data_IF_041212046435
#
_entry.id   IF_041212046435
#
_cell.length_a   1.000
_cell.length_b   1.000
_cell.length_c   1.000
_cell.angle_alpha   90.00
_cell.angle_beta   90.00
_cell.angle_gamma   90.00
#
_symmetry.space_group_name_H-M   'P 1'
#
loop_
_entity.id
_entity.type
_entity.pdbx_description
1 polymer ?
#
# COMPACT_ATOMS: atom_id res chain seq x y z
N UNK A 1 28.42 -29.88 -25.46
CA UNK A 1 27.84 -30.37 -23.57
C UNK A 1 28.40 -28.74 -23.30
N UNK A 2 27.34 -27.91 -23.74
CA UNK A 2 27.30 -26.66 -23.26
C UNK A 2 26.25 -26.34 -21.57
N UNK A 3 27.69 -26.23 -20.88
CA UNK A 3 27.26 -25.28 -19.62
C UNK A 3 27.00 -24.05 -19.79
N UNK A 4 25.18 -23.71 -20.39
CA UNK A 4 25.55 -22.81 -19.97
C UNK A 4 25.32 -22.72 -18.14
N UNK A 5 26.01 -21.55 -17.98
CA UNK A 5 25.97 -21.37 -16.41
C UNK A 5 24.45 -20.83 -16.44
N UNK A 6 23.94 -21.26 -15.18
CA UNK A 6 22.81 -20.24 -14.85
C UNK A 6 23.39 -19.24 -14.03
N UNK A 7 23.45 -17.72 -14.64
CA UNK A 7 23.57 -16.41 -14.04
C UNK A 7 22.79 -16.43 -12.72
N UNK A 8 23.12 -16.97 -11.61
CA UNK A 8 21.83 -16.79 -10.20
C UNK A 8 21.84 -14.78 -10.60
N UNK A 9 20.83 -14.82 -10.98
CA UNK A 9 20.11 -13.39 -11.05
C UNK A 9 20.61 -12.79 -9.17
N UNK A 10 21.43 -11.68 -9.25
CA UNK A 10 21.58 -11.31 -7.92
C UNK A 10 20.83 -9.90 -8.03
N UNK A 11 19.84 -9.55 -6.83
CA UNK A 11 19.31 -8.00 -6.87
C UNK A 11 20.63 -7.26 -5.93
N UNK A 12 20.30 -6.46 -7.09
CA UNK A 12 21.16 -5.15 -6.83
C UNK A 12 20.43 -4.34 -4.99
N UNK A 13 21.01 -2.86 -4.95
CA UNK A 13 20.34 -1.94 -3.91
C UNK A 13 19.03 -1.96 -4.21
N UNK A 14 18.10 -1.72 -3.25
CA UNK A 14 16.24 -1.78 -3.92
C UNK A 14 16.23 -0.55 -3.61
N UNK A 15 16.15 0.38 -4.74
CA UNK A 15 15.32 1.25 -5.12
C UNK A 15 14.00 1.72 -4.76
N UNK A 16 12.78 0.85 -4.98
CA UNK A 16 11.81 0.89 -5.11
C UNK A 16 11.40 -0.61 -4.70
N UNK A 17 10.75 -0.64 -2.99
CA UNK A 17 9.74 -1.90 -2.52
C UNK A 17 7.95 -1.48 -2.37
N UNK A 18 7.88 -2.63 -2.81
CA UNK A 18 6.12 -2.27 -3.00
C UNK A 18 5.63 -3.59 -2.34
N UNK A 19 5.00 -3.50 -1.39
CA UNK A 19 4.14 -4.47 -0.36
C UNK A 19 2.65 -3.90 -0.35
N UNK A 20 1.94 -5.55 -1.28
CA UNK A 20 0.39 -5.30 -1.75
C UNK A 20 0.19 -6.49 -1.38
N UNK A 21 -1.20 -5.86 -0.73
CA UNK A 21 -1.74 -6.98 0.17
C UNK A 21 -2.53 -7.84 -1.13
N UNK A 22 -3.11 -8.58 -0.87
CA UNK A 22 -3.68 -9.65 -1.66
C UNK A 22 -4.93 -10.12 -1.27
N UNK A 23 -6.16 -10.26 -1.65
CA UNK A 23 -7.24 -10.42 -1.57
C UNK A 23 -8.01 -11.72 -2.55
N UNK A 24 -8.11 -12.99 -1.70
CA UNK A 24 -8.70 -14.26 -2.65
C UNK A 24 -7.70 -14.48 -3.84
N UNK A 25 -6.28 -14.54 -3.88
CA UNK A 25 -5.25 -15.17 -5.21
C UNK A 25 -5.25 -13.35 -5.80
N UNK A 26 -6.11 -12.20 -5.96
CA UNK A 26 -5.85 -10.98 -6.31
C UNK A 26 -5.46 -10.05 -6.01
N UNK A 27 -4.88 -9.17 -6.64
CA UNK A 27 -4.69 -7.78 -6.50
C UNK A 27 -5.43 -6.49 -6.70
N UNK A 28 -6.04 -6.27 -5.21
CA UNK A 28 -7.23 -5.53 -5.21
C UNK A 28 -6.30 -4.03 -5.49
N UNK A 29 -7.03 -3.47 -6.50
CA UNK A 29 -6.75 -1.96 -6.70
C UNK A 29 -5.41 -1.57 -7.51
N UNK A 30 -5.38 -3.01 -8.72
CA UNK A 30 -4.47 -3.37 -9.64
C UNK A 30 -3.56 -2.18 -10.32
N UNK A 31 -4.74 -1.22 -10.73
CA UNK A 31 -4.71 -0.31 -11.72
C UNK A 31 -3.92 0.90 -10.93
N UNK A 32 -4.62 1.02 -9.84
CA UNK A 32 -3.83 2.22 -8.59
C UNK A 32 -2.29 1.90 -8.51
N UNK A 33 -2.05 0.35 -7.99
CA UNK A 33 -1.03 0.41 -7.68
C UNK A 33 0.33 0.64 -8.69
N UNK A 34 -0.41 0.15 -9.81
CA UNK A 34 0.55 -0.01 -11.12
C UNK A 34 1.06 1.37 -11.50
N UNK A 35 -0.19 2.72 -11.26
CA UNK A 35 -0.32 4.04 -11.82
C UNK A 35 0.53 4.41 -10.75
N UNK A 36 0.82 4.26 -9.57
CA UNK A 36 1.54 4.61 -8.37
C UNK A 36 2.93 4.15 -8.48
N UNK A 37 3.27 2.80 -8.86
CA UNK A 37 4.96 3.01 -9.58
C UNK A 37 5.22 3.44 -10.31
N UNK A 38 4.40 3.70 -11.80
CA UNK A 38 4.73 4.20 -12.30
C UNK A 38 5.32 5.91 -12.26
N UNK A 39 4.65 6.44 -11.65
CA UNK A 39 5.30 7.57 -10.56
C UNK A 39 6.09 7.83 -9.90
N UNK A 40 7.18 6.45 -9.54
CA UNK A 40 8.12 6.42 -8.65
C UNK A 40 9.84 6.59 -9.55
N UNK A 41 10.55 6.94 -9.17
CA UNK A 41 11.91 7.27 -9.49
C UNK A 41 12.86 6.47 -9.16
N UNK A 42 14.01 5.84 -10.12
CA UNK A 42 14.90 5.24 -10.32
C UNK A 42 15.90 5.89 -10.41
N UNK A 43 17.09 6.69 -9.70
CA UNK A 43 18.28 7.45 -9.72
C UNK A 43 17.76 8.92 -10.60
N UNK A 44 16.40 9.43 -9.72
CA UNK A 44 15.87 10.26 -10.32
C UNK A 44 15.12 10.34 -11.79
N UNK A 45 15.17 9.24 -12.51
CA UNK A 45 13.96 8.61 -13.93
C UNK A 45 13.11 8.11 -13.36
N UNK A 46 11.62 8.76 -14.12
CA UNK A 46 10.71 7.83 -14.01
C UNK A 46 10.81 6.11 -14.45
N UNK A 47 10.30 5.36 -13.75
CA UNK A 47 10.16 4.48 -13.98
C UNK A 47 9.68 3.88 -15.15
N UNK A 48 10.50 3.19 -15.84
CA UNK A 48 10.15 3.17 -17.31
C UNK A 48 8.93 2.75 -17.60
N UNK A 49 8.35 2.62 -19.03
CA UNK A 49 7.28 1.81 -19.26
C UNK A 49 7.36 0.52 -19.70
N UNK A 50 8.94 0.04 -20.25
CA UNK A 50 9.15 -1.30 -20.21
C UNK A 50 9.20 -2.16 -19.22
N UNK A 51 9.80 -1.44 -18.05
CA UNK A 51 9.31 -1.82 -16.65
C UNK A 51 8.11 -1.91 -16.03
N UNK A 52 7.49 -0.85 -16.07
CA UNK A 52 6.06 -1.32 -15.98
C UNK A 52 4.99 -2.59 -16.74
N UNK A 53 5.20 -2.61 -17.90
CA UNK A 53 4.90 -3.61 -18.82
C UNK A 53 5.40 -4.90 -18.43
N UNK A 54 6.72 -4.94 -17.96
CA UNK A 54 7.35 -6.28 -17.04
C UNK A 54 6.34 -6.65 -15.90
N UNK A 55 6.20 -5.57 -15.33
CA UNK A 55 5.46 -5.92 -13.72
C UNK A 55 3.71 -5.71 -13.72
N UNK A 56 3.42 -6.15 -15.05
CA UNK A 56 1.73 -6.16 -15.40
C UNK A 56 1.90 -7.75 -15.55
N UNK A 57 2.52 -7.87 -17.18
CA UNK A 57 3.33 -9.22 -17.50
C UNK A 57 3.35 -10.18 -16.17
N UNK A 58 4.23 -10.19 -15.40
CA UNK A 58 4.55 -10.83 -14.26
C UNK A 58 3.88 -11.09 -12.99
N UNK A 59 2.98 -10.06 -12.40
CA UNK A 59 1.81 -9.83 -11.55
C UNK A 59 0.60 -11.33 -12.31
N UNK A 60 0.41 -11.59 -13.03
CA UNK A 60 -0.66 -12.78 -13.21
C UNK A 60 0.33 -13.88 -13.35
N UNK A 61 1.42 -14.18 -13.56
CA UNK A 61 2.40 -15.27 -13.32
C UNK A 61 2.57 -15.80 -12.23
N UNK A 62 3.18 -14.52 -11.23
CA UNK A 62 3.51 -14.59 -9.66
C UNK A 62 2.06 -14.75 -9.00
N UNK A 63 0.90 -14.26 -9.06
CA UNK A 63 -0.14 -14.51 -8.64
C UNK A 63 -0.76 -15.97 -8.65
N UNK A 64 -0.88 -16.66 -10.41
CA UNK A 64 -0.96 -18.20 -10.70
C UNK A 64 -0.05 -19.01 -9.73
N UNK A 65 1.14 -18.52 -9.78
CA UNK A 65 1.87 -19.34 -9.00
C UNK A 65 2.10 -19.53 -7.58
N UNK A 66 2.27 -18.16 -6.90
CA UNK A 66 2.58 -18.32 -5.43
C UNK A 66 1.32 -17.71 -4.40
N UNK A 67 0.56 -17.31 -5.15
CA UNK A 67 -0.93 -16.95 -4.52
C UNK A 67 -1.43 -18.20 -4.03
N UNK A 68 -1.40 -19.48 -3.95
CA UNK A 68 -2.26 -20.77 -3.93
C UNK A 68 -1.84 -21.00 -2.62
N UNK A 69 -0.51 -20.92 -2.08
CA UNK A 69 -0.11 -21.14 -0.75
C UNK A 69 -0.43 -19.86 0.14
N UNK A 70 -0.53 -18.46 -0.58
CA UNK A 70 -1.12 -17.19 0.10
C UNK A 70 -1.94 -16.53 -0.42
N UNK A 71 -3.16 -17.25 -0.39
CA UNK A 71 -3.90 -16.32 -1.08
C UNK A 71 -4.49 -15.40 -0.40
N UNK A 72 -4.38 -14.95 0.71
CA UNK A 72 -4.68 -13.14 1.18
C UNK A 72 -3.35 -13.05 1.99
N UNK A 73 -2.46 -12.93 1.26
CA UNK A 73 -0.96 -13.11 1.38
C UNK A 73 -0.48 -11.15 0.86
N UNK A 74 0.41 -11.08 0.57
CA UNK A 74 1.07 -9.77 0.34
C UNK A 74 2.36 -10.36 -1.13
N UNK A 75 1.94 -9.57 -2.19
CA UNK A 75 2.73 -9.57 -3.44
C UNK A 75 4.11 -8.94 -3.00
N UNK A 76 5.25 -8.28 -3.14
CA UNK A 76 6.15 -8.06 -2.84
C UNK A 76 6.50 -7.78 -3.88
N UNK A 77 7.63 -6.93 -4.66
CA UNK A 77 7.74 -6.30 -5.88
C UNK A 77 8.87 -5.51 -5.33
N UNK A 78 10.13 -5.98 -5.64
CA UNK A 78 11.59 -5.03 -5.75
C UNK A 78 12.42 -4.80 -6.65
N UNK A 79 12.66 -3.81 -6.65
CA UNK A 79 13.44 -3.11 -7.98
C UNK A 79 14.46 -2.15 -7.39
N UNK A 80 15.33 -2.71 -8.01
CA UNK A 80 16.68 -2.43 -7.63
C UNK A 80 17.02 -0.72 -8.41
N UNK A 81 18.52 -0.19 -8.08
CA UNK A 81 18.74 0.83 -8.63
C UNK A 81 18.98 0.34 -10.12
N UNK A 82 19.43 -0.19 -10.74
CA UNK A 82 19.80 -0.50 -12.23
C UNK A 82 18.46 -1.16 -12.63
N UNK A 83 17.04 -0.80 -12.07
CA UNK A 83 15.92 -1.49 -12.72
C UNK A 83 15.44 -2.86 -12.78
N UNK A 84 16.33 -3.91 -12.09
CA UNK A 84 16.44 -5.05 -12.80
C UNK A 84 15.03 -5.25 -11.47
N UNK A 85 13.85 -6.17 -11.68
CA UNK A 85 12.84 -6.26 -10.65
C UNK A 85 12.86 -7.62 -10.52
N UNK A 86 11.86 -8.28 -9.09
CA UNK A 86 11.81 -9.65 -8.38
C UNK A 86 10.08 -9.71 -8.12
N UNK A 87 9.00 -10.53 -8.59
CA UNK A 87 8.34 -10.79 -7.58
C UNK A 87 8.07 -11.98 -6.53
N UNK A 88 7.63 -11.63 -5.90
CA UNK A 88 7.15 -13.46 -4.93
C UNK A 88 6.00 -12.68 -4.18
N UNK A 89 4.99 -13.68 -3.51
CA UNK A 89 4.17 -13.69 -2.55
C UNK A 89 4.64 -14.43 -1.10
N UNK A 90 4.16 -13.74 -0.31
CA UNK A 90 4.29 -14.28 1.20
C UNK A 90 3.21 -14.10 1.76
N UNK A 91 3.55 -14.83 3.16
CA UNK A 91 2.31 -14.43 4.06
C UNK A 91 2.24 -13.07 4.72
N UNK A 92 0.95 -12.79 4.98
CA UNK A 92 0.49 -11.57 5.50
C UNK A 92 0.71 -11.64 7.48
N UNK A 93 1.53 -10.78 7.80
CA UNK A 93 1.20 -10.81 8.85
C UNK A 93 0.56 -9.64 9.36
N UNK A 94 -0.72 -9.62 10.85
CA UNK A 94 -1.58 -8.40 10.66
C UNK A 94 -0.25 -7.59 11.72
N UNK A 95 -0.76 -6.52 12.05
CA UNK A 95 -0.41 -5.83 12.86
C UNK A 95 -0.73 -5.86 14.21
N UNK A 96 0.39 -6.05 15.26
CA UNK A 96 0.06 -6.72 16.52
C UNK A 96 -0.62 -5.82 17.43
N UNK A 97 -1.05 -4.39 17.31
CA UNK A 97 -1.82 -3.61 17.85
C UNK A 97 -2.33 -2.62 17.06
N UNK A 98 -3.92 -2.12 17.05
CA UNK A 98 -4.03 -1.14 16.72
C UNK A 98 -4.15 0.65 17.52
N UNK A 99 -3.67 0.33 18.47
CA UNK A 99 -3.35 1.24 19.75
C UNK A 99 -2.62 2.71 19.02
N UNK A 100 -3.22 3.84 19.55
CA UNK A 100 -2.84 5.29 18.99
C UNK A 100 -1.21 4.86 19.22
N UNK A 101 -0.18 5.09 19.84
CA UNK A 101 0.71 4.69 19.96
C UNK A 101 1.57 3.88 19.40
N UNK A 102 1.05 2.84 18.96
CA UNK A 102 1.28 1.56 17.93
C UNK A 102 1.31 2.19 16.65
N UNK A 103 0.28 2.68 15.93
CA UNK A 103 -0.07 3.32 14.67
C UNK A 103 0.99 4.88 14.59
N UNK A 104 1.33 5.80 15.51
CA UNK A 104 2.26 6.46 15.11
C UNK A 104 3.62 6.06 15.07
N UNK A 105 4.13 5.44 16.07
CA UNK A 105 5.36 4.51 15.66
C UNK A 105 5.39 3.86 14.52
N UNK A 106 4.55 3.12 13.73
CA UNK A 106 4.26 2.58 12.74
C UNK A 106 4.69 3.40 11.55
N UNK A 107 3.79 4.44 11.57
CA UNK A 107 3.91 5.69 10.88
C UNK A 107 5.73 6.34 10.92
N UNK A 108 6.18 6.62 11.83
CA UNK A 108 7.38 6.92 12.02
C UNK A 108 8.76 5.49 11.60
N UNK A 109 8.82 4.53 11.76
CA UNK A 109 9.34 3.22 11.42
C UNK A 109 9.23 3.19 9.53
N UNK A 110 8.01 3.71 9.22
CA UNK A 110 7.61 3.23 8.00
C UNK A 110 8.23 4.43 6.94
N UNK A 111 7.94 5.61 7.49
CA UNK A 111 8.89 7.21 6.92
C UNK A 111 10.07 6.72 6.86
N UNK A 112 10.62 6.45 7.59
CA UNK A 112 12.37 6.22 8.19
C UNK A 112 12.72 4.77 6.95
N UNK A 113 11.78 3.29 6.56
CA UNK A 113 12.20 2.67 5.38
C UNK A 113 11.95 3.25 4.69
N UNK A 114 10.97 4.27 4.08
CA UNK A 114 10.82 4.58 2.91
C UNK A 114 12.05 4.84 2.34
N UNK A 115 13.23 6.25 2.69
CA UNK A 115 14.16 6.88 2.66
C UNK A 115 15.36 5.45 2.55
N UNK A 116 15.07 4.19 3.34
CA UNK A 116 16.38 3.00 2.79
C UNK A 116 15.84 2.26 1.50
N UNK A 117 14.98 2.14 1.68
CA UNK A 117 14.23 0.88 0.88
C UNK A 117 13.74 1.54 -0.69
N UNK A 118 12.95 2.53 -0.48
CA UNK A 118 11.89 3.37 -1.28
C UNK A 118 10.78 2.43 -1.73
N UNK A 119 10.56 1.70 0.28
CA UNK A 119 8.93 1.70 0.02
C UNK A 119 7.90 2.56 0.12
N UNK A 120 6.51 2.55 0.11
CA UNK A 120 5.91 3.42 -0.15
C UNK A 120 5.51 3.54 1.32
N UNK A 121 6.18 5.07 2.12
CA UNK A 121 5.53 4.93 3.59
C UNK A 121 3.58 5.06 3.96
N UNK A 122 3.69 4.41 4.90
CA UNK A 122 2.27 3.81 5.68
C UNK A 122 1.95 5.65 6.14
N UNK A 123 0.99 6.39 5.82
CA UNK A 123 0.11 7.60 6.49
C UNK A 123 -0.34 7.71 6.89
N UNK A 124 -0.21 7.87 8.41
CA UNK A 124 -1.28 8.44 9.43
C UNK A 124 -2.18 9.55 9.14
N UNK A 125 -3.30 9.37 9.35
CA UNK A 125 -4.53 10.60 9.18
C UNK A 125 -5.00 10.81 10.18
N UNK A 126 -5.77 11.77 10.58
CA UNK A 126 -6.03 12.58 11.67
C UNK A 126 -7.54 13.34 11.17
N UNK A 127 -8.37 13.17 11.71
CA UNK A 127 -10.00 13.88 11.57
C UNK A 127 -9.70 15.11 12.58
N UNK A 128 -9.96 16.07 11.95
CA UNK A 128 -10.40 17.24 13.11
C UNK A 128 -11.52 17.96 12.87
N UNK A 129 -12.65 18.68 13.15
CA UNK A 129 -13.36 19.48 12.30
C UNK A 129 -13.85 18.65 11.46
N UNK A 130 -14.00 17.51 10.95
CA UNK A 130 -14.62 17.63 9.58
C UNK A 130 -13.56 17.71 8.81
N UNK A 131 -11.88 17.84 8.92
CA UNK A 131 -11.22 18.13 7.85
C UNK A 131 -10.03 17.00 8.32
N UNK A 132 -10.10 16.33 7.07
CA UNK A 132 -8.99 15.45 6.84
C UNK A 132 -7.44 16.14 7.31
N UNK A 133 -6.76 15.65 8.02
CA UNK A 133 -5.04 15.48 7.98
C UNK A 133 -4.07 14.51 7.74
N UNK A 134 -3.09 15.00 6.70
CA UNK A 134 -2.76 13.62 6.29
C UNK A 134 -1.05 13.81 6.23
N UNK A 135 -0.50 13.17 7.10
CA UNK A 135 0.65 13.11 8.07
C UNK A 135 2.08 13.06 7.20
N UNK A 136 2.07 13.72 6.23
CA UNK A 136 2.87 14.25 5.21
C UNK A 136 3.25 15.87 3.83
N UNK A 137 4.13 15.75 3.71
CA UNK A 137 4.40 16.88 3.29
C UNK A 137 3.71 16.56 1.31
N UNK A 138 2.71 17.95 1.15
CA UNK A 138 1.98 17.75 0.15
C UNK A 138 2.66 17.23 -1.23
N UNK A 139 2.36 16.77 -2.51
CA UNK A 139 3.05 16.06 -3.47
C UNK A 139 4.09 15.14 -2.65
N UNK A 140 4.15 14.70 -2.07
CA UNK A 140 5.22 13.07 -1.16
C UNK A 140 4.63 12.26 -1.92
N UNK A 141 5.65 11.41 -2.04
CA UNK A 141 4.93 10.07 -2.77
C UNK A 141 4.19 8.94 -1.25
N UNK A 142 2.82 8.99 -1.49
CA UNK A 142 2.24 7.79 -0.72
C UNK A 142 1.86 6.31 -1.03
N UNK A 143 1.81 6.00 -0.34
CA UNK A 143 0.92 4.65 -0.54
C UNK A 143 -0.63 4.80 -1.36
N UNK A 144 -0.54 3.61 -2.35
CA UNK A 144 -1.65 3.80 -2.87
C UNK A 144 -3.33 3.86 -2.55
N UNK A 145 -3.25 3.02 -0.97
CA UNK A 145 -4.23 3.24 -0.38
C UNK A 145 -4.40 4.79 0.14
N UNK A 146 -3.62 5.23 0.48
CA UNK A 146 -3.72 7.02 0.95
C UNK A 146 -4.02 7.75 0.11
N UNK A 147 -3.63 7.33 -1.12
CA UNK A 147 -4.61 8.08 -2.25
C UNK A 147 -5.63 8.07 -2.62
N UNK A 148 -6.27 6.50 -2.61
CA UNK A 148 -7.50 6.55 -2.17
C UNK A 148 -8.53 7.26 -1.20
N UNK A 149 -7.97 7.15 -0.21
CA UNK A 149 -8.37 8.35 0.93
C UNK A 149 -8.86 9.75 0.45
N UNK A 150 -7.53 10.11 0.24
CA UNK A 150 -7.56 11.04 -0.54
C UNK A 150 -8.57 11.47 -1.76
N UNK A 151 -8.71 10.72 -2.76
CA UNK A 151 -9.74 10.76 -3.48
C UNK A 151 -11.23 10.81 -3.71
N UNK A 152 -11.31 9.50 -2.46
CA UNK A 152 -12.46 9.49 -1.46
C UNK A 152 -13.15 10.71 -0.61
N UNK A 153 -12.27 11.03 0.11
CA UNK A 153 -12.43 13.07 0.89
C UNK A 153 -12.74 13.73 -0.49
N UNK A 154 -11.99 13.61 -1.59
CA UNK A 154 -12.57 15.32 -2.55
C UNK A 154 -13.57 15.00 -2.89
N UNK A 155 -14.14 13.52 -3.20
CA UNK A 155 -15.57 13.19 -4.01
C UNK A 155 -16.54 13.21 -3.15
N UNK A 156 -16.58 13.03 -1.31
CA UNK A 156 -17.20 13.55 -0.79
C UNK A 156 -17.31 15.29 -0.34
N UNK A 157 -16.51 16.26 -0.96
CA UNK A 157 -16.16 17.37 -0.62
C UNK A 157 -15.97 17.22 1.00
N UNK A 158 -15.26 16.58 1.59
CA UNK A 158 -14.21 16.56 2.75
C UNK A 158 -12.88 17.32 2.64
N UNK A 159 -12.57 18.59 2.89
CA UNK A 159 -11.20 18.92 3.21
C UNK A 159 -10.11 18.11 3.75
N UNK A 160 -9.09 18.37 2.38
CA UNK A 160 -7.79 17.80 2.76
C UNK A 160 -6.55 18.77 3.44
N UNK A 161 -5.76 18.43 4.03
CA UNK A 161 -4.70 19.25 4.74
C UNK A 161 -3.67 18.88 4.88
N UNK A 162 -2.49 18.94 4.23
CA UNK A 162 -0.66 18.21 3.99
C UNK A 162 -0.26 18.45 5.51
N UNK A 163 -0.02 17.76 6.32
CA UNK A 163 1.16 18.71 7.40
C UNK A 163 1.99 17.13 7.89
N UNK A 164 3.57 17.63 7.22
CA UNK A 164 4.51 16.96 7.87
C UNK A 164 5.01 16.68 9.03
N UNK A 165 4.35 17.47 10.40
CA UNK A 165 4.71 17.45 11.27
C UNK A 165 3.40 16.78 12.21
N UNK A 166 2.51 16.48 11.96
CA UNK A 166 1.29 15.52 12.20
C UNK A 166 1.64 14.82 12.90
N UNK A 167 2.19 13.54 12.26
CA UNK A 167 3.00 12.53 13.71
C UNK A 167 3.57 13.13 14.92
N UNK A 168 4.26 13.82 14.86
CA UNK A 168 4.76 14.65 16.00
C UNK A 168 3.96 15.48 17.37
N UNK A 169 3.05 15.90 16.16
CA UNK A 169 1.92 17.25 16.66
C UNK A 169 1.05 16.04 17.49
N UNK A 170 0.88 14.81 17.11
CA UNK A 170 -0.54 14.06 18.07
C UNK A 170 0.69 13.16 19.04
N UNK A 171 1.60 12.88 18.81
CA UNK A 171 2.45 11.96 19.66
C UNK A 171 2.61 13.14 20.77
N UNK A 172 2.81 14.13 20.98
CA UNK A 172 3.12 15.42 21.66
C UNK A 172 2.10 15.87 21.85
N UNK A 173 0.86 15.54 21.51
CA UNK A 173 -0.40 15.88 22.21
C UNK A 173 -0.71 17.33 22.03
N UNK A 174 0.07 17.96 21.03
CA UNK A 174 0.15 19.64 20.45
C UNK A 174 -1.25 20.23 19.01
N UNK A 175 -1.96 18.66 18.79
CA UNK A 175 -3.23 18.73 18.33
C UNK A 175 -4.40 18.07 18.77
N UNK A 176 -5.86 18.61 19.34
CA UNK A 176 -6.47 17.86 18.98
C UNK A 176 -7.21 17.75 18.04
N UNK A 177 -7.93 16.38 18.16
CA UNK A 177 -8.72 15.24 16.75
C UNK A 177 -9.25 15.06 17.03
N UNK A 178 -10.11 14.16 16.78
CA UNK A 178 -11.79 13.34 16.89
C UNK A 178 -11.58 12.04 16.79
N UNK A 179 -10.73 11.84 15.45
CA UNK A 179 -10.13 10.21 14.93
C UNK A 179 -8.84 10.08 14.19
N UNK A 180 -8.23 9.17 14.42
CA UNK A 180 -7.00 8.62 13.55
C UNK A 180 -7.03 7.18 12.94
N UNK A 181 -6.11 7.19 11.42
CA UNK A 181 -6.24 5.92 11.58
C UNK A 181 -4.77 6.38 10.45
N UNK A 182 -4.59 4.93 9.82
CA UNK A 182 -3.12 4.90 9.19
C UNK A 182 -3.54 4.08 8.03
N UNK A 183 -2.83 4.26 6.77
CA UNK A 183 -2.96 4.10 5.55
C UNK A 183 -2.32 3.37 4.74
N UNK A 184 -2.04 2.17 4.92
CA UNK A 184 -1.08 1.30 4.09
C UNK A 184 -1.12 0.48 2.90
N UNK A 185 -0.35 0.48 1.91
CA UNK A 185 -0.86 -0.59 0.72
C UNK A 185 -0.65 -2.26 1.50
N UNK A 186 0.28 -2.88 2.27
CA UNK A 186 0.14 -3.57 3.04
C UNK A 186 -1.17 -4.33 4.04
N UNK A 187 -1.66 -2.96 4.70
CA UNK A 187 -2.19 -3.29 5.98
C UNK A 187 -3.92 -2.54 5.58
N UNK A 188 -4.01 -1.56 4.39
CA UNK A 188 -4.88 -1.22 4.55
C UNK A 188 -5.38 0.31 5.08
N UNK A 189 -6.44 0.40 5.76
CA UNK A 189 -7.09 1.25 6.44
C UNK A 189 -7.30 0.81 7.69
N UNK A 190 -6.64 1.52 8.24
CA UNK A 190 -6.58 0.68 10.18
C UNK A 190 -6.95 1.45 11.31
N UNK A 191 -7.96 2.02 11.51
CA UNK A 191 -8.53 2.93 12.74
C UNK A 191 -7.90 2.98 14.10
N UNK A 192 -7.00 3.89 14.62
CA UNK A 192 -6.51 3.79 15.81
C UNK A 192 -7.33 3.35 17.09
N UNK A 193 -7.67 2.09 18.16
CA UNK A 193 -8.28 1.74 18.60
C UNK A 193 -9.44 2.95 19.66
N UNK A 194 -10.71 2.73 20.16
CA UNK A 194 -10.97 4.25 20.58
C UNK A 194 -11.82 5.12 19.48
N UNK A 195 -10.97 4.95 18.38
CA UNK A 195 -10.97 6.14 17.62
C UNK A 195 -11.88 5.80 16.27
N UNK A 196 -12.10 4.42 16.27
CA UNK A 196 -13.06 3.63 14.86
C UNK A 196 -14.15 3.97 14.86
N UNK A 197 -14.94 5.29 15.08
CA UNK A 197 -16.19 5.59 14.61
C UNK A 197 -16.19 6.71 13.52
N UNK A 198 -17.27 7.61 13.11
CA UNK A 198 -17.60 8.64 12.42
C UNK A 198 -16.99 8.22 11.15
N UNK A 199 -16.04 9.49 10.01
CA UNK A 199 -15.32 9.47 9.08
C UNK A 199 -14.20 7.96 8.80
N UNK A 200 -13.31 8.11 10.08
CA UNK A 200 -12.32 7.18 10.13
C UNK A 200 -12.93 5.71 10.04
N UNK A 201 -14.22 5.59 10.48
CA UNK A 201 -15.14 4.29 10.29
C UNK A 201 -15.42 4.25 8.93
N UNK A 202 -15.63 5.46 8.54
CA UNK A 202 -16.53 5.16 6.79
C UNK A 202 -14.91 4.74 5.98
N UNK A 203 -13.80 5.40 5.89
CA UNK A 203 -12.92 5.56 4.98
C UNK A 203 -12.42 3.29 5.09
N UNK A 204 -12.75 3.09 6.61
CA UNK A 204 -12.45 1.62 6.52
C UNK A 204 -12.99 0.90 6.30
N UNK A 205 -14.34 0.94 6.34
CA UNK A 205 -15.90 0.14 5.73
C UNK A 205 -15.28 0.25 3.92
N UNK A 206 -15.35 1.45 3.38
CA UNK A 206 -14.92 1.30 2.14
C UNK A 206 -14.29 0.52 1.76
N UNK A 207 -13.26 0.69 2.24
CA UNK A 207 -11.63 -0.03 1.86
C UNK A 207 -12.30 -1.90 2.02
N UNK A 208 -13.00 -1.88 3.28
CA UNK A 208 -13.06 -3.45 3.07
C UNK A 208 -14.58 -3.96 2.17
N UNK A 209 -15.40 -2.61 2.11
CA UNK A 209 -16.35 -3.27 1.17
C UNK A 209 -15.52 -3.18 -0.51
N UNK A 210 -14.28 -3.07 -0.86
CA UNK A 210 -13.46 -3.01 -2.53
C UNK A 210 -13.24 -4.32 -2.37
N UNK A 211 -12.43 -4.47 -1.18
CA UNK A 211 -12.02 -6.05 -0.88
C UNK A 211 -12.94 -7.29 -1.21
N UNK A 212 -14.22 -7.18 -0.53
CA UNK A 212 -15.26 -8.30 -0.81
C UNK A 212 -15.73 -7.91 -2.38
N UNK A 213 -16.07 -6.93 -3.08
CA UNK A 213 -16.23 -6.74 -4.02
C UNK A 213 -15.10 -7.57 -4.95
N UNK A 214 -13.90 -7.61 -4.56
CA UNK A 214 -13.23 -7.87 -5.62
C UNK A 214 -12.98 -9.75 -5.73
N UNK A 215 -13.36 -9.91 -4.07
CA UNK A 215 -13.67 -11.63 -3.52
C UNK A 215 -14.26 -11.92 -4.31
N UNK A 216 -15.86 -11.03 -4.37
CA UNK A 216 -17.24 -11.77 -5.47
C UNK A 216 -17.06 -12.09 -6.52
N UNK A 217 -15.87 -10.97 -7.29
CA UNK A 217 -15.79 -11.24 -8.67
C UNK A 217 -15.16 -12.46 -8.82
N UNK A 218 -14.15 -12.85 -8.34
CA UNK A 218 -13.51 -13.90 -8.11
C UNK A 218 -14.12 -15.22 -8.65
N UNK A 219 -15.36 -15.64 -7.26
CA UNK A 219 -15.95 -16.32 -7.26
C UNK A 219 -17.03 -16.48 -8.39
N UNK A 220 -17.30 -15.34 -8.88
CA UNK A 220 -18.38 -15.63 -10.09
C UNK A 220 -17.43 -16.05 -11.30
N UNK A 221 -16.94 -15.39 -11.45
CA UNK A 221 -16.01 -16.33 -12.64
C UNK A 221 -15.13 -17.86 -12.35
N UNK A 222 -15.20 -18.21 -11.04
CA UNK A 222 -14.72 -19.62 -11.07
C UNK A 222 -15.97 -20.32 -11.11
N UNK A 223 -17.37 -19.58 -10.56
CA UNK A 223 -18.32 -20.73 -10.43
C UNK A 223 -19.49 -20.74 -11.95
N UNK A 224 -18.83 -19.97 -12.81
CA UNK A 224 -18.87 -20.04 -14.21
C UNK A 224 -18.57 -20.87 -15.42
N UNK A 225 -17.23 -21.10 -14.69
CA UNK A 225 -16.04 -22.51 -15.54
C UNK A 225 -17.02 -24.18 -15.27
N UNK A 226 -17.28 -24.22 -14.41
CA UNK A 226 -18.12 -25.99 -13.89
C UNK A 226 -19.53 -25.76 -13.96
N UNK A 227 -20.19 -25.32 -14.99
CA UNK A 227 -21.71 -25.45 -15.62
C UNK A 227 -22.18 -26.04 -16.96
#
# INVERSE_FOLDING_TARGET
MDQMAEQLFELGTPAIVCRWRLCSSTLPLENRLLRALGKRKIAGAPVSRKLLAWAKQHLEWTLYSGSSEYPDGVLMVIIDEQGQAVMTVGPYAALESSSLASLIKRAQISYHEAHKTGVAPETLWVVKNETLYAGVEQGTFTSAVSLLVADLARTLGIPVVYDSDLVEKVEHKQMAFDQVFLCSDEHGVIAADGYDTGMAQKFVQSYHTLLEKERKKIQAQHGSVGA
#
